data_IF_748322323360
#
_entry.id   IF_748322323360
#
_cell.length_a   1.000
_cell.length_b   1.000
_cell.length_c   1.000
_cell.angle_alpha   90.00
_cell.angle_beta   90.00
_cell.angle_gamma   90.00
#
_symmetry.space_group_name_H-M   'P 1'
#
loop_
_entity.id
_entity.type
_entity.pdbx_description
1 polymer ?
#
# COMPACT_ATOMS: atom_id res chain seq x y z
N UNK A 1 15.86 -5.92 -21.65
CA UNK A 1 15.08 -6.58 -21.07
C UNK A 1 13.14 -5.62 -21.34
N UNK A 2 12.54 -6.32 -21.67
CA UNK A 2 11.10 -5.58 -22.26
C UNK A 2 10.04 -5.11 -20.53
N UNK A 3 9.79 -4.52 -20.81
CA UNK A 3 8.97 -3.97 -19.25
C UNK A 3 7.58 -4.62 -19.44
N UNK A 4 6.90 -5.27 -20.48
CA UNK A 4 5.82 -5.90 -21.00
C UNK A 4 5.68 -7.13 -19.94
N UNK A 5 7.02 -8.04 -20.08
CA UNK A 5 7.60 -9.03 -19.52
C UNK A 5 7.25 -8.84 -17.55
N UNK A 6 7.22 -7.66 -17.13
CA UNK A 6 6.96 -7.04 -15.67
C UNK A 6 5.68 -6.18 -15.54
N UNK A 7 4.63 -6.28 -17.05
CA UNK A 7 3.65 -5.49 -16.86
C UNK A 7 2.80 -5.78 -15.74
N UNK A 8 2.57 -4.99 -14.72
CA UNK A 8 1.41 -5.05 -14.03
C UNK A 8 0.22 -5.06 -14.23
N UNK A 9 -0.26 -4.62 -15.32
CA UNK A 9 -1.48 -3.59 -16.03
C UNK A 9 -2.64 -4.83 -15.86
N UNK A 10 -3.79 -3.93 -15.44
CA UNK A 10 -4.96 -4.82 -14.67
C UNK A 10 -4.59 -5.10 -13.32
N UNK A 11 -3.60 -4.91 -12.78
CA UNK A 11 -3.30 -4.97 -11.21
C UNK A 11 -3.79 -4.09 -10.07
N UNK A 12 -4.03 -4.32 -9.09
CA UNK A 12 -4.79 -4.14 -8.00
C UNK A 12 -3.95 -3.94 -6.93
N UNK A 13 -2.86 -3.05 -6.63
CA UNK A 13 -1.94 -3.29 -5.08
C UNK A 13 -2.81 -1.85 -4.15
N UNK A 14 -2.79 -2.70 -2.82
CA UNK A 14 -2.36 -1.78 -1.88
C UNK A 14 -0.98 -1.75 -1.20
N UNK A 15 -0.42 -0.58 -0.65
CA UNK A 15 0.62 -0.51 -0.10
C UNK A 15 0.20 0.40 1.17
N UNK A 16 1.07 -0.32 2.23
CA UNK A 16 0.27 0.43 3.37
C UNK A 16 2.21 1.09 3.86
N UNK A 17 1.95 2.01 4.49
CA UNK A 17 2.94 2.94 4.76
C UNK A 17 3.69 3.58 3.74
N UNK A 18 2.71 4.24 2.60
CA UNK A 18 2.88 4.87 1.51
C UNK A 18 3.21 5.98 1.66
N UNK A 19 3.68 6.38 2.83
CA UNK A 19 3.81 8.11 2.27
C UNK A 19 4.69 8.48 2.50
N UNK A 20 6.47 7.86 2.75
CA UNK A 20 7.74 8.07 2.43
C UNK A 20 8.72 7.22 1.70
N UNK A 21 9.75 7.43 1.68
CA UNK A 21 10.85 6.75 1.85
C UNK A 21 10.56 5.27 1.13
N UNK A 22 11.11 4.13 1.46
CA UNK A 22 10.44 2.91 0.71
C UNK A 22 8.66 2.59 0.27
N UNK A 23 7.78 3.03 1.10
CA UNK A 23 6.60 2.63 0.98
C UNK A 23 6.26 3.64 -0.42
N UNK A 24 6.59 4.87 -0.25
CA UNK A 24 6.40 5.75 -1.59
C UNK A 24 6.98 4.99 -2.85
N UNK A 25 8.43 4.23 -2.64
CA UNK A 25 8.90 4.18 -3.62
C UNK A 25 8.66 2.53 -4.37
N UNK A 26 8.27 2.31 -3.25
CA UNK A 26 7.50 0.53 -4.20
C UNK A 26 6.07 1.34 -4.39
N UNK A 27 5.29 2.06 -3.69
CA UNK A 27 3.87 2.85 -5.07
C UNK A 27 4.16 3.21 -6.42
N UNK A 28 4.94 3.89 -6.47
CA UNK A 28 5.13 4.85 -7.40
C UNK A 28 6.27 3.57 -8.33
N UNK A 29 6.92 2.37 -8.11
CA UNK A 29 7.03 1.34 -8.99
C UNK A 29 6.21 0.61 -9.73
N UNK A 30 5.23 0.22 -8.06
CA UNK A 30 3.81 -0.27 -9.11
C UNK A 30 3.05 0.23 -9.99
N UNK A 31 2.85 1.59 -9.69
CA UNK A 31 2.43 2.14 -10.95
C UNK A 31 2.78 2.63 -11.86
N UNK A 32 4.30 2.25 -11.99
CA UNK A 32 4.84 2.46 -12.89
C UNK A 32 4.74 1.26 -13.94
N UNK A 33 4.81 0.18 -13.05
CA UNK A 33 4.73 -1.15 -13.89
C UNK A 33 3.25 -1.52 -14.29
N UNK A 34 2.17 -0.37 -14.19
CA UNK A 34 1.01 -0.56 -14.47
C UNK A 34 0.02 -0.51 -13.64
N UNK A 35 0.20 -0.85 -12.20
CA UNK A 35 -0.90 -1.13 -11.74
C UNK A 35 -1.34 -0.05 -10.83
N UNK A 36 -3.36 -0.10 -10.49
CA UNK A 36 -3.87 0.60 -9.86
C UNK A 36 -2.88 0.56 -8.08
N UNK A 37 -3.01 1.70 -7.89
CA UNK A 37 -2.48 1.53 -6.13
C UNK A 37 -3.04 2.03 -5.21
N UNK A 38 -3.56 1.65 -4.01
CA UNK A 38 -4.08 2.22 -3.51
C UNK A 38 -3.19 2.56 -2.02
N UNK A 39 -3.10 3.91 -1.48
CA UNK A 39 -1.82 3.48 -0.42
C UNK A 39 -2.57 4.55 0.81
N UNK A 40 -2.24 4.17 1.88
CA UNK A 40 -2.67 4.25 3.24
C UNK A 40 -1.01 4.47 4.12
N UNK A 41 -1.66 5.37 5.43
CA UNK A 41 -0.60 5.27 6.32
C UNK A 41 -1.18 5.94 7.33
N UNK A 42 -0.66 6.05 8.62
CA UNK A 42 -1.12 6.88 9.52
C UNK A 42 -1.27 8.08 9.62
N UNK A 43 -0.42 8.69 9.27
CA UNK A 43 -0.30 10.07 9.21
C UNK A 43 -0.52 10.64 7.82
N UNK A 44 -1.86 11.30 7.49
CA UNK A 44 -1.97 11.82 6.39
C UNK A 44 -1.99 13.64 6.62
N UNK A 45 -1.83 13.78 7.68
CA UNK A 45 -1.81 15.81 8.24
C UNK A 45 -1.09 16.41 6.91
N UNK A 46 0.13 15.60 7.03
CA UNK A 46 1.42 16.92 6.45
C UNK A 46 1.18 16.83 4.80
N UNK A 47 0.20 16.03 4.13
CA UNK A 47 -0.63 16.36 2.55
C UNK A 47 -0.01 15.38 1.82
N UNK A 48 1.44 14.78 2.29
CA UNK A 48 2.47 13.90 2.04
C UNK A 48 1.68 12.81 0.76
N UNK A 49 0.81 11.45 2.13
CA UNK A 49 -0.04 10.82 1.19
C UNK A 49 -0.48 11.51 0.11
N UNK A 50 -1.20 12.27 0.52
CA UNK A 50 -2.15 12.38 -1.40
C UNK A 50 -0.89 13.22 -2.31
N UNK A 51 0.02 13.64 -2.07
CA UNK A 51 1.05 13.88 -3.26
C UNK A 51 1.34 12.73 -4.00
N UNK A 52 1.67 11.70 -3.08
CA UNK A 52 2.02 10.54 -4.13
C UNK A 52 0.85 9.85 -4.62
N UNK A 53 -0.42 10.06 -3.90
CA UNK A 53 -1.89 9.47 -4.77
C UNK A 53 -1.78 10.38 -5.93
N UNK A 54 -1.77 11.87 -6.02
CA UNK A 54 -1.21 12.50 -6.97
C UNK A 54 -0.74 11.97 -8.42
N UNK A 55 0.75 11.93 -7.58
CA UNK A 55 1.73 11.23 -8.53
C UNK A 55 1.48 10.06 -9.49
N UNK A 56 0.94 8.97 -8.74
CA UNK A 56 0.57 7.60 -9.22
C UNK A 56 -0.67 8.39 -10.65
N UNK A 57 -1.45 8.97 -10.26
CA UNK A 57 -2.83 9.63 -10.97
C UNK A 57 -1.99 10.24 -12.09
N UNK A 58 -1.17 10.90 -12.10
CA UNK A 58 -0.39 11.53 -12.98
C UNK A 58 0.56 10.84 -14.24
N UNK A 59 0.40 9.51 -13.65
CA UNK A 59 0.87 8.32 -14.24
C UNK A 59 -0.01 7.41 -15.02
N UNK A 60 -0.94 7.79 -14.65
CA UNK A 60 -2.46 7.74 -15.77
C UNK A 60 -3.15 6.38 -15.04
N UNK A 61 -2.97 5.50 -13.76
CA UNK A 61 -3.17 4.81 -12.90
C UNK A 61 -4.62 5.72 -12.14
N UNK A 62 -5.30 4.38 -11.43
CA UNK A 62 -6.36 4.99 -10.54
C UNK A 62 -5.42 4.82 -9.29
N UNK A 63 -5.87 5.65 -8.43
CA UNK A 63 -5.05 5.97 -6.67
C UNK A 63 -5.96 6.40 -6.16
N UNK A 64 -6.30 5.94 -4.99
CA UNK A 64 -7.03 6.54 -3.93
C UNK A 64 -5.66 6.24 -2.42
N UNK A 65 -6.09 7.41 -1.58
CA UNK A 65 -5.32 7.12 -0.52
C UNK A 65 -6.48 7.11 1.27
N UNK A 66 -6.10 6.77 2.15
CA UNK A 66 -6.56 6.23 3.18
C UNK A 66 -5.76 6.87 4.36
N UNK A 67 -6.40 6.99 5.18
CA UNK A 67 -5.95 7.09 6.73
C UNK A 67 -5.91 5.02 7.42
N UNK A 68 -5.42 4.83 7.70
CA UNK A 68 -5.11 3.82 8.54
C UNK A 68 -4.04 3.37 10.16
N UNK A 69 -4.22 3.25 10.86
CA UNK A 69 -3.93 2.61 11.54
C UNK A 69 -4.08 1.14 11.85
N UNK A 70 -2.33 0.17 11.41
CA UNK A 70 -2.53 -1.17 11.24
C UNK A 70 -2.60 -1.61 12.98
N UNK A 71 -2.27 -1.20 13.45
CA UNK A 71 -2.81 -1.84 14.90
C UNK A 71 -4.12 -2.10 15.68
N UNK A 72 -5.42 -1.09 14.86
CA UNK A 72 -5.97 -1.67 14.49
C UNK A 72 -6.96 -2.49 13.75
N UNK A 73 -7.02 -3.48 14.32
CA UNK A 73 -8.68 -4.50 13.27
C UNK A 73 -9.67 -4.16 12.98
N UNK A 74 -10.36 -2.81 12.87
CA UNK A 74 -11.53 -2.06 13.02
C UNK A 74 -11.02 -1.48 11.86
N UNK A 75 -10.01 -0.72 11.83
CA UNK A 75 -9.77 0.46 10.89
C UNK A 75 -9.01 -0.84 9.31
N UNK A 76 -8.23 -1.68 9.73
CA UNK A 76 -7.52 -2.49 8.62
C UNK A 76 -8.79 -3.38 8.16
N UNK A 77 -9.97 -3.90 8.52
CA UNK A 77 -11.11 -4.06 7.97
C UNK A 77 -11.65 -2.82 6.93
N UNK A 78 -11.44 -1.90 7.63
CA UNK A 78 -12.31 -0.86 7.12
C UNK A 78 -11.65 -0.68 5.50
N UNK A 79 -10.02 -0.62 6.16
CA UNK A 79 -9.45 -0.33 5.03
C UNK A 79 -9.68 -1.47 3.30
N UNK A 80 -9.67 -2.43 4.36
CA UNK A 80 -9.48 -3.75 2.84
C UNK A 80 -10.67 -3.39 2.68
N UNK A 81 -11.77 -3.04 2.99
CA UNK A 81 -13.55 -3.48 2.23
C UNK A 81 -13.16 -2.04 1.47
N UNK A 82 -13.01 -1.27 1.84
CA UNK A 82 -12.75 0.27 0.85
C UNK A 82 -12.11 0.11 -0.11
N UNK A 83 -11.00 -0.70 -0.33
CA UNK A 83 -10.38 -0.55 -1.72
C UNK A 83 -10.91 -1.76 -2.20
N UNK A 84 -11.70 -2.45 -1.84
CA UNK A 84 -12.04 -4.07 -2.88
C UNK A 84 -13.35 -3.11 -3.14
N UNK A 85 -14.01 -2.11 -2.36
CA UNK A 85 -15.13 -1.54 -3.17
C UNK A 85 -15.02 -0.47 -3.88
N UNK A 86 -13.57 -0.03 -4.22
CA UNK A 86 -13.08 0.92 -5.22
C UNK A 86 -12.56 0.47 -6.57
N UNK A 87 -11.41 -0.51 -6.16
CA UNK A 87 -10.59 -1.38 -6.85
C UNK A 87 -11.69 -2.64 -7.62
N UNK A 88 -12.43 -3.31 -6.77
CA UNK A 88 -13.17 -4.35 -7.18
C UNK A 88 -12.19 -5.63 -6.41
N UNK A 89 -10.94 -5.73 -6.29
CA UNK A 89 -10.41 -6.88 -5.83
C UNK A 89 -8.59 -6.41 -5.38
N UNK A 90 -7.89 -7.15 -4.68
CA UNK A 90 -6.64 -6.77 -4.34
C UNK A 90 -5.69 -7.81 -4.76
N UNK A 91 -4.72 -7.42 -5.46
CA UNK A 91 -3.94 -8.86 -6.00
C UNK A 91 -2.47 -8.36 -5.46
N UNK A 92 -1.79 -7.47 -5.05
CA UNK A 92 -0.62 -7.01 -4.12
C UNK A 92 -0.81 -6.38 -2.63
N UNK A 93 -0.58 -7.40 -2.06
CA UNK A 93 -0.40 -6.47 -0.74
C UNK A 93 1.18 -6.22 -0.52
N UNK A 94 1.21 -4.94 -0.22
CA UNK A 94 2.73 -4.97 0.77
C UNK A 94 2.74 -3.74 1.74
N UNK A 95 3.51 -3.62 3.04
CA UNK A 95 3.09 -3.47 4.08
C UNK A 95 4.88 -3.16 4.06
N UNK A 96 4.87 -1.87 4.52
CA UNK A 96 5.97 -0.83 4.91
C UNK A 96 6.34 -0.83 6.29
N UNK A 97 5.28 -0.63 6.70
CA UNK A 97 5.08 0.33 8.04
C UNK A 97 5.37 -0.68 9.08
N UNK A 98 6.04 -1.73 8.89
CA UNK A 98 6.50 -2.75 9.53
C UNK A 98 7.84 -2.82 9.85
N UNK A 99 8.52 -1.94 9.48
CA UNK A 99 10.22 -2.03 9.13
C UNK A 99 10.65 -2.11 10.24
N UNK A 100 10.30 -1.49 11.17
CA UNK A 100 10.85 -1.30 12.49
C UNK A 100 10.62 -2.50 13.67
N UNK A 101 9.96 -3.70 12.84
CA UNK A 101 9.61 -4.98 13.60
C UNK A 101 10.63 -5.22 13.36
N UNK A 102 11.73 -5.70 14.84
CA UNK A 102 13.57 -6.24 14.57
C UNK A 102 13.39 -7.48 14.21
N UNK A 103 12.53 -8.25 14.54
CA UNK A 103 12.42 -9.98 14.73
C UNK A 103 12.36 -10.45 13.53
N UNK A 104 12.97 -11.94 13.22
CA UNK A 104 12.99 -12.65 12.39
C UNK A 104 11.30 -13.49 11.92
N UNK A 105 11.35 -13.55 10.79
CA UNK A 105 9.67 -13.98 10.54
C UNK A 105 9.67 -15.50 11.34
N UNK A 106 10.89 -16.29 11.93
CA UNK A 106 10.29 -17.21 12.75
C UNK A 106 10.26 -16.82 14.17
N UNK A 107 10.56 -15.57 14.59
CA UNK A 107 10.16 -15.33 16.34
C UNK A 107 9.15 -14.51 15.98
N UNK A 108 8.38 -14.29 15.02
CA UNK A 108 6.88 -13.45 15.05
C UNK A 108 5.85 -14.51 15.34
N UNK A 109 5.34 -13.93 16.65
CA UNK A 109 3.81 -14.67 17.38
C UNK A 109 2.84 -14.00 16.25
N UNK A 110 1.44 -14.64 16.57
CA UNK A 110 0.04 -14.14 15.90
C UNK A 110 -0.01 -12.80 16.15
N UNK A 111 0.22 -12.13 17.44
CA UNK A 111 0.21 -10.84 17.81
C UNK A 111 1.01 -9.86 17.15
N UNK A 112 2.21 -10.09 17.00
CA UNK A 112 3.00 -9.10 16.04
C UNK A 112 2.73 -9.56 14.73
N UNK A 113 2.16 -11.14 14.11
CA UNK A 113 2.00 -10.96 12.91
C UNK A 113 0.64 -9.68 12.88
N UNK A 114 -0.59 -10.06 13.09
CA UNK A 114 -1.34 -9.35 13.27
C UNK A 114 -1.52 -8.04 12.99
N UNK A 115 0.20 -7.16 13.68
CA UNK A 115 0.35 -5.75 13.75
C UNK A 115 1.10 -5.32 12.47
N UNK A 116 1.76 -6.55 12.35
CA UNK A 116 2.43 -6.42 10.34
C UNK A 116 1.36 -6.13 9.80
N UNK A 117 0.36 -7.34 9.17
CA UNK A 117 -0.53 -7.18 8.45
C UNK A 117 -1.95 -6.24 8.54
#
# INVERSE_FOLDING_TARGET
MSLSEFSLEGKKALVIGARRNMGKGFAMGLAEAGADVAITDVNIQSGQLEKVCQQIKDLGRESIFLQTDISSQDEVKAMVHQVEKEFGRIDILMSVAVMYHMNSVQDLDSESWDKLT
#
